data_IF_309076032010
#
_entry.id   IF_309076032010
#
_cell.length_a   1.000
_cell.length_b   1.000
_cell.length_c   1.000
_cell.angle_alpha   90.00
_cell.angle_beta   90.00
_cell.angle_gamma   90.00
#
_symmetry.space_group_name_H-M   'P 1'
#
loop_
_entity.id
_entity.type
_entity.pdbx_description
1 polymer ?
#
# COMPACT_ATOMS: atom_id res chain seq x y z
N UNK A 1 29.97 1.43 -4.84
CA UNK A 1 30.11 2.18 -6.33
C UNK A 1 30.74 1.33 -6.72
N UNK A 2 32.03 1.51 -6.59
CA UNK A 2 32.74 1.13 -7.53
C UNK A 2 32.91 -0.52 -7.51
N UNK A 3 32.23 -1.70 -6.51
CA UNK A 3 32.44 -2.73 -6.62
C UNK A 3 31.22 -3.06 -7.26
N UNK A 4 29.82 -2.70 -7.70
CA UNK A 4 28.78 -3.03 -8.10
C UNK A 4 29.03 -2.46 -9.64
N UNK A 5 29.90 -1.38 -10.36
CA UNK A 5 30.45 -1.05 -11.47
C UNK A 5 31.03 -2.23 -12.07
N UNK A 6 31.85 -3.09 -11.56
CA UNK A 6 32.55 -4.14 -11.95
C UNK A 6 31.56 -5.59 -11.98
N UNK A 7 30.92 -5.97 -10.83
CA UNK A 7 29.70 -6.82 -11.33
C UNK A 7 29.47 -6.67 -12.95
N UNK A 8 28.75 -5.18 -13.07
CA UNK A 8 27.89 -5.12 -14.00
C UNK A 8 28.31 -4.91 -14.87
N UNK A 9 29.41 -4.63 -15.52
CA UNK A 9 30.42 -5.00 -16.55
C UNK A 9 30.64 -6.56 -16.47
N UNK A 10 30.89 -7.03 -15.31
CA UNK A 10 31.21 -8.92 -15.73
C UNK A 10 29.62 -9.42 -16.11
N UNK A 11 28.73 -9.39 -15.83
CA UNK A 11 27.21 -9.82 -16.37
C UNK A 11 27.00 -9.09 -17.38
N UNK A 12 27.88 -8.14 -18.03
CA UNK A 12 27.40 -7.20 -19.25
C UNK A 12 28.43 -8.10 -20.47
N UNK A 13 30.37 -8.87 -19.90
CA UNK A 13 30.54 -9.64 -20.48
C UNK A 13 30.53 -10.90 -20.71
N UNK A 14 29.37 -11.59 -19.73
CA UNK A 14 29.03 -12.83 -19.61
C UNK A 14 27.58 -12.80 -20.62
N UNK A 15 26.68 -11.93 -20.80
CA UNK A 15 25.48 -12.07 -21.36
C UNK A 15 26.22 -11.73 -23.22
N UNK A 16 26.93 -11.38 -23.26
CA UNK A 16 27.59 -11.30 -24.50
C UNK A 16 28.14 -12.80 -25.17
N UNK A 17 28.48 -13.49 -24.08
CA UNK A 17 28.67 -15.08 -24.42
C UNK A 17 27.58 -16.00 -24.09
N UNK A 18 26.65 -15.60 -24.06
CA UNK A 18 25.02 -16.60 -23.41
C UNK A 18 24.73 -17.17 -24.73
N UNK A 19 25.30 -16.47 -26.08
CA UNK A 19 24.65 -17.17 -27.24
C UNK A 19 26.18 -19.20 -27.45
N UNK A 20 26.55 -18.72 -26.01
CA UNK A 20 27.70 -20.51 -26.39
C UNK A 20 27.09 -21.28 -25.55
N UNK A 21 25.97 -21.21 -24.33
CA UNK A 21 25.08 -22.21 -23.61
C UNK A 21 26.41 -22.33 -22.16
N UNK A 22 27.07 -21.56 -22.23
CA UNK A 22 28.25 -22.38 -21.35
C UNK A 22 28.07 -21.63 -20.09
N UNK A 23 27.41 -20.10 -20.51
CA UNK A 23 27.68 -18.48 -19.56
C UNK A 23 26.43 -18.95 -18.28
N UNK A 24 25.29 -19.42 -18.45
CA UNK A 24 24.04 -19.50 -18.11
C UNK A 24 24.24 -19.35 -16.31
N UNK A 25 24.93 -20.28 -15.72
CA UNK A 25 25.04 -20.21 -14.55
C UNK A 25 25.72 -19.08 -14.04
N UNK A 26 26.52 -19.05 -14.20
CA UNK A 26 27.55 -17.80 -14.34
C UNK A 26 26.99 -16.28 -14.40
N UNK A 27 26.28 -16.35 -14.95
CA UNK A 27 24.92 -15.15 -15.57
C UNK A 27 24.11 -15.10 -14.47
N UNK A 28 23.33 -15.92 -13.74
CA UNK A 28 22.32 -16.11 -12.56
C UNK A 28 23.33 -16.06 -11.00
N UNK A 29 24.89 -16.70 -10.80
CA UNK A 29 25.85 -16.09 -10.01
C UNK A 29 25.92 -14.85 -9.61
N UNK A 30 26.44 -14.50 -11.32
CA UNK A 30 26.62 -12.53 -11.03
C UNK A 30 25.56 -12.12 -10.93
N UNK A 31 24.53 -12.12 -11.34
CA UNK A 31 22.85 -11.30 -10.59
C UNK A 31 22.75 -11.72 -9.41
N UNK A 32 22.81 -12.57 -8.64
CA UNK A 32 22.76 -13.16 -7.44
C UNK A 32 23.63 -12.06 -6.28
N UNK A 33 24.81 -11.55 -7.18
CA UNK A 33 26.09 -10.89 -6.00
C UNK A 33 25.52 -9.78 -6.35
N UNK A 34 24.80 -9.24 -7.51
CA UNK A 34 24.34 -7.74 -8.25
C UNK A 34 23.27 -7.66 -7.33
N UNK A 35 22.38 -8.71 -6.77
CA UNK A 35 21.30 -7.76 -6.43
C UNK A 35 21.87 -7.57 -4.95
N UNK A 36 22.54 -8.85 -4.11
CA UNK A 36 22.89 -8.18 -2.83
C UNK A 36 23.95 -7.17 -2.70
N UNK A 37 24.19 -6.97 -3.66
CA UNK A 37 24.78 -5.53 -3.55
C UNK A 37 24.00 -4.22 -3.53
N UNK A 38 22.98 -4.06 -4.57
CA UNK A 38 22.21 -3.39 -4.74
C UNK A 38 21.14 -3.25 -3.54
N UNK A 39 20.80 -4.60 -2.21
CA UNK A 39 20.42 -4.38 -1.28
C UNK A 39 21.22 -3.81 -0.39
N UNK A 40 23.24 -4.10 -0.42
CA UNK A 40 23.60 -3.11 0.28
C UNK A 40 23.38 -1.75 0.17
N UNK A 41 23.76 -1.30 -0.61
CA UNK A 41 24.04 0.24 -0.96
C UNK A 41 22.54 0.99 -0.50
N UNK A 42 21.17 -0.36 -0.70
CA UNK A 42 20.24 0.42 -0.21
C UNK A 42 20.31 0.58 1.55
N UNK A 43 20.90 -0.27 2.09
CA UNK A 43 20.75 -0.44 3.47
C UNK A 43 21.95 0.76 3.82
N UNK A 44 23.18 0.80 2.97
CA UNK A 44 23.68 1.92 3.33
C UNK A 44 23.10 3.31 3.39
N UNK A 45 22.87 3.90 2.57
CA UNK A 45 22.21 4.78 2.11
C UNK A 45 21.31 5.65 3.19
N UNK A 46 20.36 4.10 3.54
CA UNK A 46 19.31 4.59 4.85
C UNK A 46 19.97 4.59 5.77
N UNK A 47 20.94 3.89 6.54
CA UNK A 47 21.83 3.69 7.64
C UNK A 47 22.41 5.24 7.71
N UNK A 48 23.22 5.76 6.50
CA UNK A 48 23.60 7.32 6.17
C UNK A 48 22.79 8.16 6.28
N UNK A 49 21.42 8.30 6.26
CA UNK A 49 20.15 8.96 6.38
C UNK A 49 19.99 8.68 7.34
N UNK A 50 20.29 8.12 8.41
CA UNK A 50 19.48 8.03 9.69
C UNK A 50 20.72 8.23 10.92
N UNK A 51 22.01 8.38 10.20
CA UNK A 51 22.96 8.83 11.06
C UNK A 51 23.50 10.14 10.90
N UNK A 52 22.98 11.40 9.54
CA UNK A 52 22.77 12.60 9.58
C UNK A 52 21.47 12.95 10.51
N UNK A 53 20.33 12.17 10.44
CA UNK A 53 19.12 13.22 10.91
C UNK A 53 19.89 12.40 12.42
N UNK A 54 20.53 11.66 13.09
CA UNK A 54 20.84 11.55 14.28
C UNK A 54 22.14 13.16 14.67
N UNK A 55 22.60 13.38 13.64
CA UNK A 55 23.41 14.11 14.20
C UNK A 55 22.90 15.65 14.54
N UNK A 56 22.07 15.98 13.85
CA UNK A 56 21.05 16.98 13.36
C UNK A 56 20.16 17.11 15.01
N UNK A 57 19.49 16.09 15.58
CA UNK A 57 19.31 15.65 16.92
C UNK A 57 20.14 16.14 18.39
N UNK A 58 19.77 17.09 19.15
CA UNK A 58 20.46 17.41 20.15
C UNK A 58 20.03 16.63 21.22
N UNK A 59 19.37 15.64 21.04
CA UNK A 59 19.22 14.85 22.60
C UNK A 59 19.87 13.08 22.26
N UNK A 60 20.63 12.89 21.60
CA UNK A 60 21.21 11.84 21.49
C UNK A 60 22.66 11.29 22.31
N UNK A 61 22.64 10.27 22.96
CA UNK A 61 24.11 9.83 23.26
C UNK A 61 25.47 9.41 22.34
N UNK A 62 26.15 10.08 22.60
CA UNK A 62 27.30 10.19 21.41
C UNK A 62 28.01 8.28 21.22
N UNK A 63 27.88 7.34 21.96
CA UNK A 63 28.02 6.28 21.85
C UNK A 63 27.03 5.42 20.54
N UNK A 64 25.67 5.62 20.84
CA UNK A 64 24.68 5.15 19.58
C UNK A 64 25.17 6.00 18.27
N UNK A 65 25.29 7.02 18.06
CA UNK A 65 25.78 7.23 16.89
C UNK A 65 27.77 7.02 16.32
N UNK A 66 28.60 6.78 17.65
CA UNK A 66 29.55 6.13 17.14
C UNK A 66 29.61 4.85 16.44
N UNK A 67 28.35 3.98 17.47
CA UNK A 67 28.20 2.79 17.09
C UNK A 67 27.58 2.71 15.31
N UNK A 68 26.68 3.56 14.99
CA UNK A 68 25.70 3.58 13.50
C UNK A 68 27.14 3.83 12.90
N UNK A 69 28.17 5.07 13.03
CA UNK A 69 29.40 4.99 11.91
C UNK A 69 29.77 4.23 11.84
N UNK A 70 30.18 3.42 12.83
CA UNK A 70 30.96 1.91 12.54
C UNK A 70 30.33 0.79 11.81
N UNK A 71 28.90 1.14 11.82
CA UNK A 71 28.33 0.07 10.89
C UNK A 71 27.92 0.72 9.17
N UNK A 72 28.10 1.49 9.41
CA UNK A 72 28.36 2.46 8.13
C UNK A 72 29.48 2.29 7.70
N UNK A 73 30.59 2.09 8.01
CA UNK A 73 31.78 2.04 7.63
C UNK A 73 31.86 0.77 7.15
N UNK A 74 31.43 -0.48 8.23
CA UNK A 74 31.51 -1.62 7.89
C UNK A 74 30.99 -2.30 6.54
N UNK A 75 29.30 -1.90 6.62
CA UNK A 75 29.18 -1.84 5.32
C UNK A 75 29.40 -1.23 3.81
N UNK A 76 30.29 -0.15 4.30
CA UNK A 76 31.21 0.42 2.83
C UNK A 76 32.35 -0.44 2.30
N UNK A 77 32.83 -1.03 3.50
CA UNK A 77 34.34 -2.03 3.26
C UNK A 77 33.73 -2.97 3.06
N UNK A 78 33.07 -4.13 3.76
CA UNK A 78 32.99 -5.29 3.46
C UNK A 78 31.44 -5.68 2.40
N UNK A 79 31.52 -6.72 2.13
CA UNK A 79 30.15 -7.57 1.35
C UNK A 79 29.65 -8.32 2.53
N UNK A 80 28.50 -8.19 2.44
CA UNK A 80 27.46 -9.13 3.27
C UNK A 80 26.39 -9.64 2.43
N UNK A 81 25.82 -10.90 3.35
CA UNK A 81 24.78 -11.92 2.77
C UNK A 81 23.40 -11.10 3.15
N UNK A 82 22.56 -11.06 1.82
CA UNK A 82 21.18 -10.90 2.92
C UNK A 82 20.42 -11.42 4.04
N UNK A 83 20.72 -12.41 4.64
CA UNK A 83 20.45 -12.19 6.37
C UNK A 83 21.34 -11.68 7.07
N UNK A 84 23.14 -11.39 6.63
CA UNK A 84 23.40 -10.43 7.68
C UNK A 84 22.97 -9.35 7.30
N UNK A 85 22.71 -8.41 6.10
CA UNK A 85 21.98 -7.17 6.39
C UNK A 85 20.98 -6.83 6.60
N UNK A 86 19.90 -8.20 6.75
CA UNK A 86 18.75 -8.02 7.35
C UNK A 86 18.86 -7.77 8.76
N UNK A 87 19.43 -8.67 9.33
CA UNK A 87 19.35 -8.65 11.30
C UNK A 87 20.25 -8.45 11.30
N UNK A 88 21.46 -7.69 11.25
CA UNK A 88 22.62 -6.82 12.03
C UNK A 88 22.33 -5.33 11.32
N UNK A 89 21.88 -5.18 10.44
CA UNK A 89 21.81 -3.63 10.04
C UNK A 89 19.83 -3.37 9.67
N UNK A 90 19.30 -3.71 8.77
CA UNK A 90 17.67 -3.00 8.77
C UNK A 90 17.13 -3.28 9.87
N UNK A 91 17.02 -4.70 10.32
CA UNK A 91 16.24 -4.48 11.46
C UNK A 91 16.81 -4.06 12.82
N UNK A 92 18.15 -4.63 12.89
CA UNK A 92 18.88 -3.44 14.19
C UNK A 92 18.50 -2.24 14.24
N UNK A 93 18.19 -1.28 12.80
CA UNK A 93 17.80 0.43 13.26
C UNK A 93 16.55 0.88 12.41
N UNK A 94 15.59 0.34 12.52
CA UNK A 94 14.35 0.10 12.54
C UNK A 94 13.79 0.57 10.96
N UNK A 95 14.87 0.19 10.13
CA UNK A 95 14.76 0.61 8.71
C UNK A 95 13.85 -0.63 7.87
N UNK A 96 12.49 -0.82 8.38
CA UNK A 96 11.35 -1.57 7.93
C UNK A 96 10.85 -1.66 6.25
N UNK A 97 11.27 -0.59 5.59
CA UNK A 97 11.39 -0.33 3.93
C UNK A 97 12.61 -1.25 3.26
N UNK A 98 13.66 -1.14 4.16
CA UNK A 98 14.81 -1.95 3.60
C UNK A 98 14.64 -3.17 4.15
N UNK A 99 14.27 -3.85 5.13
CA UNK A 99 13.74 -4.60 5.46
C UNK A 99 12.61 -5.33 4.67
N UNK A 100 11.68 -4.64 3.98
CA UNK A 100 10.72 -5.62 3.02
C UNK A 100 11.63 -5.65 1.64
N UNK A 101 12.50 -4.82 0.88
CA UNK A 101 13.24 -4.70 0.06
C UNK A 101 14.02 -5.83 -0.01
N UNK A 102 14.69 -6.78 1.35
CA UNK A 102 15.85 -7.68 1.38
C UNK A 102 14.36 -8.94 1.64
N UNK A 103 13.15 -9.12 1.46
CA UNK A 103 12.52 -9.95 1.70
C UNK A 103 12.37 -10.27 0.43
N UNK A 104 11.89 -9.50 -0.46
CA UNK A 104 11.62 -9.07 -1.95
C UNK A 104 12.44 -9.79 -2.94
N UNK A 105 13.95 -9.25 -2.70
CA UNK A 105 14.51 -10.03 -3.61
C UNK A 105 15.13 -11.12 -3.37
N UNK A 106 15.08 -11.99 -1.74
CA UNK A 106 15.36 -13.05 -1.14
C UNK A 106 13.91 -13.59 -1.62
N UNK A 107 12.89 -13.59 -2.10
CA UNK A 107 11.57 -14.09 -1.96
C UNK A 107 10.83 -14.98 -1.41
N UNK A 108 11.31 -14.11 0.08
CA UNK A 108 11.09 -14.80 1.64
C UNK A 108 9.49 -14.92 1.70
N UNK A 109 8.51 -15.67 1.93
CA UNK A 109 7.56 -15.66 1.91
C UNK A 109 7.00 -15.60 3.45
N UNK A 110 7.03 -14.76 4.25
CA UNK A 110 6.82 -14.76 5.12
C UNK A 110 6.09 -13.99 5.64
N UNK A 111 4.59 -14.11 5.47
CA UNK A 111 3.62 -13.22 5.47
C UNK A 111 3.36 -12.69 6.57
N UNK A 112 3.51 -13.50 8.38
CA UNK A 112 3.56 -12.41 9.27
C UNK A 112 4.22 -11.52 9.55
N UNK A 113 5.43 -11.82 8.96
CA UNK A 113 6.67 -10.84 9.22
C UNK A 113 6.47 -9.72 7.97
N UNK A 114 5.89 -10.01 6.84
CA UNK A 114 5.49 -8.78 5.75
C UNK A 114 4.56 -7.80 6.45
N UNK A 115 3.35 -8.37 6.62
CA UNK A 115 2.64 -7.35 7.43
C UNK A 115 2.61 -7.15 8.61
N UNK A 116 3.49 -7.46 9.47
CA UNK A 116 4.51 -6.90 11.00
C UNK A 116 5.28 -5.48 10.24
N UNK A 117 6.02 -5.93 9.33
CA UNK A 117 6.64 -4.52 8.53
C UNK A 117 5.84 -3.44 8.17
N UNK A 118 5.51 -3.90 7.34
CA UNK A 118 4.29 -2.77 6.65
C UNK A 118 3.06 -2.02 8.42
N UNK A 119 2.59 -2.69 9.42
CA UNK A 119 2.01 -2.00 10.16
C UNK A 119 2.67 -1.17 10.61
N UNK A 120 4.37 -1.70 11.12
CA UNK A 120 5.70 -0.44 11.54
C UNK A 120 5.38 0.65 10.41
N UNK A 121 5.94 0.47 9.49
CA UNK A 121 5.75 1.36 8.30
C UNK A 121 4.54 2.53 8.49
N UNK A 122 3.43 2.15 8.14
CA UNK A 122 1.82 2.77 8.21
C UNK A 122 1.72 3.58 9.45
N UNK A 123 2.10 2.97 10.69
CA UNK A 123 1.89 3.49 11.96
C UNK A 123 2.82 4.30 12.80
N UNK A 124 4.06 4.22 11.76
CA UNK A 124 5.08 5.11 12.31
C UNK A 124 4.66 6.47 11.27
N UNK A 125 3.84 6.12 10.39
CA UNK A 125 3.38 7.68 9.53
C UNK A 125 2.18 8.42 9.97
N UNK A 126 1.62 7.69 10.98
CA UNK A 126 0.33 8.36 11.47
C UNK A 126 0.80 9.14 13.04
N UNK A 127 -0.17 10.54 12.91
CA UNK A 127 0.15 11.03 14.05
C UNK A 127 -0.37 10.18 15.04
N UNK A 128 0.59 10.90 16.65
CA UNK A 128 0.21 10.13 17.86
C UNK A 128 -0.61 10.81 18.53
N UNK A 129 -1.78 11.57 18.34
CA UNK A 129 -2.54 12.34 18.86
C UNK A 129 -4.07 12.46 18.25
N UNK A 130 -4.82 12.58 18.54
CA UNK A 130 -6.32 12.66 17.86
C UNK A 130 -7.09 13.04 18.87
N UNK A 131 -7.99 14.34 18.69
CA UNK A 131 -9.46 14.20 19.45
C UNK A 131 -10.20 12.83 19.61
N UNK A 132 -10.00 11.88 19.17
CA UNK A 132 -10.98 10.82 19.02
C UNK A 132 -10.26 9.83 19.92
N UNK A 133 -11.09 9.59 21.46
CA UNK A 133 -10.39 8.68 22.23
C UNK A 133 -10.54 6.53 21.48
N UNK A 134 -11.55 6.64 20.62
CA UNK A 134 -11.88 5.21 20.35
C UNK A 134 -10.69 4.71 18.91
N UNK A 135 -10.66 6.10 18.18
CA UNK A 135 -9.27 6.10 17.12
C UNK A 135 -8.03 5.94 18.32
N UNK A 136 -7.46 6.74 19.47
CA UNK A 136 -6.29 6.31 20.00
C UNK A 136 -6.28 4.79 20.61
N UNK A 137 -7.12 4.56 21.09
CA UNK A 137 -6.81 3.11 21.67
C UNK A 137 -7.05 2.02 20.07
N UNK A 138 -7.61 2.18 19.59
CA UNK A 138 -7.66 1.09 18.52
C UNK A 138 -5.97 1.24 17.57
N UNK A 139 -5.34 2.38 17.23
CA UNK A 139 -4.29 2.61 17.06
C UNK A 139 -3.19 2.11 18.10
N UNK A 140 -3.73 2.26 19.41
CA UNK A 140 -2.67 1.88 20.48
C UNK A 140 -2.47 0.28 20.27
N UNK A 141 -3.77 -0.47 19.98
CA UNK A 141 -3.81 -1.71 20.02
C UNK A 141 -2.86 -2.14 17.89
N UNK A 142 -3.21 -1.59 17.47
CA UNK A 142 -2.28 -1.74 16.17
C UNK A 142 -1.10 -1.57 16.15
N UNK A 143 -0.24 -0.55 17.01
CA UNK A 143 1.10 -0.71 17.27
C UNK A 143 1.72 -1.55 18.03
N UNK A 144 0.89 -2.24 19.11
CA UNK A 144 1.16 -3.19 19.85
C UNK A 144 1.17 -4.54 19.34
N UNK A 145 0.27 -4.69 17.83
CA UNK A 145 0.18 -5.77 17.22
C UNK A 145 2.03 -5.69 16.64
N UNK A 146 2.14 -4.39 15.90
CA UNK A 146 3.20 -3.96 15.27
C UNK A 146 4.66 -4.47 16.30
N UNK A 147 4.74 -4.36 17.24
CA UNK A 147 5.76 -4.73 18.28
C UNK A 147 6.16 -2.86 18.51
N UNK A 148 5.31 -2.03 18.03
CA UNK A 148 5.71 -0.94 18.33
C UNK A 148 5.91 -0.35 19.79
N UNK A 149 6.84 0.51 20.43
CA UNK A 149 6.89 0.95 21.41
C UNK A 149 5.65 2.05 21.55
N UNK A 150 4.66 1.77 22.71
CA UNK A 150 3.79 2.93 22.89
C UNK A 150 4.27 4.18 23.35
N UNK A 151 5.25 4.96 22.56
CA UNK A 151 5.82 6.38 23.01
C UNK A 151 4.89 7.04 23.27
N UNK A 152 4.46 7.03 24.47
CA UNK A 152 3.55 8.48 24.75
C UNK A 152 4.98 9.81 25.26
N UNK A 153 5.62 10.02 23.85
CA UNK A 153 6.30 11.25 24.18
C UNK A 153 5.58 12.88 23.76
N UNK A 154 5.58 12.94 25.04
CA UNK A 154 4.97 14.75 25.31
C UNK A 154 5.56 15.59 24.92
N UNK A 155 6.40 15.19 23.59
CA UNK A 155 6.57 16.86 22.95
C UNK A 155 7.25 16.04 21.85
N UNK A 156 6.74 17.13 20.78
CA UNK A 156 7.62 17.87 19.53
C UNK A 156 6.39 17.67 18.41
N UNK A 157 5.42 19.43 18.21
CA UNK A 157 5.24 20.00 17.24
C UNK A 157 4.43 18.64 16.24
N UNK A 158 4.09 17.57 16.77
CA UNK A 158 2.97 16.76 15.60
C UNK A 158 1.94 17.19 14.95
N UNK A 159 1.28 17.27 13.85
CA UNK A 159 0.58 17.68 13.44
C UNK A 159 -0.97 17.03 13.86
N UNK A 160 -2.21 17.47 14.46
CA UNK A 160 -2.82 16.12 14.88
C UNK A 160 -3.26 15.55 13.84
N UNK A 161 -4.39 14.31 13.74
CA UNK A 161 -4.79 13.14 13.16
C UNK A 161 -5.77 14.14 11.93
N UNK A 162 -6.38 14.82 13.00
CA UNK A 162 -8.01 15.61 11.80
C UNK A 162 -7.05 16.77 10.98
N UNK A 163 -5.61 16.89 11.08
CA UNK A 163 -5.22 17.92 9.99
C UNK A 163 -5.28 17.08 8.54
N UNK A 164 -5.07 15.85 8.23
CA UNK A 164 -4.59 14.77 7.37
C UNK A 164 -3.36 14.81 6.30
N UNK A 165 -2.57 16.33 6.93
CA UNK A 165 -1.12 16.42 6.51
C UNK A 165 -0.47 14.95 6.43
N UNK A 166 -0.33 13.81 6.88
CA UNK A 166 -0.32 12.90 7.36
C UNK A 166 -0.36 11.56 5.65
N UNK A 167 -1.67 12.43 5.34
CA UNK A 167 -2.21 11.30 4.04
C UNK A 167 -1.26 11.48 3.06
N UNK A 168 -1.17 12.40 2.35
CA UNK A 168 -0.34 12.69 1.36
C UNK A 168 1.01 12.29 1.52
N UNK A 169 1.89 12.26 3.02
CA UNK A 169 3.21 11.71 3.34
C UNK A 169 2.99 9.88 3.28
N UNK A 170 1.96 9.38 3.59
CA UNK A 170 1.58 7.94 3.95
C UNK A 170 1.42 7.35 2.05
N UNK A 171 0.60 8.31 1.43
CA UNK A 171 0.46 7.96 -0.12
C UNK A 171 1.68 8.02 -0.80
N UNK A 172 2.18 8.75 -0.76
CA UNK A 172 3.55 8.57 -1.05
C UNK A 172 4.52 7.87 -0.89
N UNK A 173 4.73 7.81 0.43
CA UNK A 173 5.68 6.52 0.62
C UNK A 173 5.35 4.87 0.45
N UNK A 174 3.69 4.82 0.57
CA UNK A 174 3.43 3.31 0.05
C UNK A 174 3.25 3.45 -1.21
N UNK A 175 2.68 4.45 -1.83
CA UNK A 175 2.98 4.20 -3.84
C UNK A 175 4.83 4.35 -3.89
N UNK A 176 5.67 4.65 -3.62
CA UNK A 176 6.78 4.39 -4.25
C UNK A 176 6.89 2.73 -3.88
N UNK A 177 7.17 2.29 -2.12
CA UNK A 177 7.18 1.34 -2.37
C UNK A 177 6.14 0.05 -2.99
N UNK A 178 4.91 0.34 -2.80
CA UNK A 178 3.90 -0.44 -3.90
C UNK A 178 4.75 -0.71 -5.84
N UNK A 179 4.72 0.54 -6.56
CA UNK A 179 6.10 0.44 -7.22
C UNK A 179 7.00 -0.25 -7.30
N UNK A 180 7.74 -0.39 -6.63
CA UNK A 180 8.90 -1.20 -6.44
C UNK A 180 8.89 -2.85 -5.86
N UNK A 181 8.02 -3.59 -5.34
CA UNK A 181 7.38 -4.51 -4.93
C UNK A 181 6.04 -5.67 -5.23
N UNK A 182 5.31 -4.22 -5.95
CA UNK A 182 4.35 -5.23 -6.52
C UNK A 182 4.20 -5.38 -7.93
N UNK A 183 5.40 -4.59 -8.59
CA UNK A 183 5.29 -4.37 -10.20
C UNK A 183 6.90 -4.51 -10.75
N UNK A 184 7.36 -5.46 -10.50
CA UNK A 184 8.53 -6.65 -10.81
C UNK A 184 8.33 -7.69 -11.61
N UNK A 185 7.76 -7.46 -12.77
CA UNK A 185 7.39 -8.25 -13.70
C UNK A 185 8.25 -8.39 -14.72
N UNK A 186 9.38 -8.97 -14.61
CA UNK A 186 10.49 -9.83 -16.06
C UNK A 186 9.77 -8.90 -17.33
N UNK A 187 10.80 -8.20 -17.78
CA UNK A 187 10.49 -7.80 -19.32
C UNK A 187 10.79 -8.85 -20.41
N UNK A 188 10.87 -9.59 -19.80
CA UNK A 188 11.27 -11.53 -20.25
C UNK A 188 10.16 -12.21 -20.60
N UNK A 189 9.59 -12.04 -21.90
CA UNK A 189 8.76 -13.46 -22.38
C UNK A 189 7.99 -14.51 -21.82
N UNK A 190 7.33 -14.73 -21.31
CA UNK A 190 6.54 -15.24 -20.50
C UNK A 190 4.99 -14.44 -20.44
N UNK A 191 4.57 -14.89 -21.55
CA UNK A 191 3.13 -15.05 -21.62
C UNK A 191 1.85 -15.10 -20.62
N UNK A 192 2.52 -15.51 -18.94
CA UNK A 192 2.04 -16.48 -17.64
C UNK A 192 1.24 -15.04 -17.04
N UNK A 193 0.13 -14.75 -17.21
CA UNK A 193 -0.77 -13.82 -16.53
C UNK A 193 -0.69 -14.31 -14.86
N UNK A 194 0.29 -14.83 -14.70
CA UNK A 194 -0.37 -15.24 -13.08
C UNK A 194 1.14 -15.41 -12.29
N UNK A 195 2.48 -14.43 -12.82
CA UNK A 195 3.58 -14.46 -11.84
C UNK A 195 3.70 -13.26 -10.65
N UNK A 196 3.80 -14.63 -9.41
CA UNK A 196 3.52 -13.76 -8.13
C UNK A 196 4.27 -13.09 -7.91
N UNK A 197 4.12 -11.60 -8.04
CA UNK A 197 4.60 -10.18 -7.50
C UNK A 197 3.94 -9.55 -6.58
N UNK A 198 2.80 -9.80 -5.67
CA UNK A 198 2.33 -9.24 -4.78
C UNK A 198 2.16 -9.75 -3.41
N UNK A 199 3.42 -10.80 -2.85
CA UNK A 199 3.26 -11.70 -1.92
C UNK A 199 3.82 -10.34 -0.96
N UNK A 200 4.96 -9.62 -1.17
CA UNK A 200 5.59 -8.33 -0.21
C UNK A 200 4.74 -7.51 -0.22
N UNK A 201 3.61 -6.83 -1.27
CA UNK A 201 2.70 -5.99 -1.49
C UNK A 201 1.26 -6.50 -1.03
N UNK A 202 1.11 -6.98 0.52
CA UNK A 202 -0.45 -7.81 0.52
C UNK A 202 -1.35 -6.75 0.52
N UNK A 203 -1.88 -6.64 -0.86
CA UNK A 203 -2.69 -5.92 -1.45
C UNK A 203 -4.29 -5.70 -0.14
N UNK A 204 -4.75 -7.46 0.22
CA UNK A 204 -5.44 -7.38 0.77
C UNK A 204 -5.42 -6.63 2.84
N UNK A 205 -4.49 -6.87 3.24
CA UNK A 205 -3.75 -6.32 4.43
C UNK A 205 -3.53 -5.19 4.23
N UNK A 206 -3.26 -4.66 3.43
CA UNK A 206 -3.09 -2.69 2.88
C UNK A 206 -4.15 -2.28 3.07
N UNK A 207 -4.73 -3.20 1.56
CA UNK A 207 -6.71 -2.22 2.37
C UNK A 207 -7.60 -2.30 3.34
N UNK A 208 -7.64 -3.22 4.30
CA UNK A 208 -8.05 -3.09 5.44
C UNK A 208 -7.45 -2.03 5.96
N UNK A 209 -6.50 -1.60 6.70
CA UNK A 209 -5.56 -1.41 7.31
C UNK A 209 -5.45 0.38 6.59
N UNK A 210 -5.68 0.49 5.70
CA UNK A 210 -5.89 1.94 5.12
C UNK A 210 -7.23 2.44 5.19
N UNK A 211 -8.22 1.14 4.87
CA UNK A 211 -9.47 2.01 4.64
C UNK A 211 -10.07 2.09 6.52
N UNK A 212 -9.87 1.42 6.87
CA UNK A 212 -10.06 1.71 8.80
C UNK A 212 -9.46 3.06 9.38
N UNK A 213 -8.23 3.23 8.83
CA UNK A 213 -7.43 4.83 8.90
C UNK A 213 -8.05 5.45 7.69
N UNK A 214 -8.93 5.33 6.84
CA UNK A 214 -9.85 6.47 5.82
C UNK A 214 -10.89 6.64 7.02
N UNK A 215 -11.77 5.57 7.50
CA UNK A 215 -12.74 6.03 8.08
C UNK A 215 -12.90 6.70 9.13
N UNK A 216 -11.46 5.99 10.37
CA UNK A 216 -11.38 7.34 11.04
C UNK A 216 -11.26 8.45 10.91
N UNK A 217 -10.63 8.87 9.80
CA UNK A 217 -10.25 10.42 9.28
C UNK A 217 -11.76 10.88 9.00
N UNK A 218 -12.78 10.36 8.16
CA UNK A 218 -13.77 10.78 8.05
C UNK A 218 -14.47 10.79 9.09
N UNK A 219 -14.79 9.93 10.07
CA UNK A 219 -15.16 10.54 11.89
C UNK A 219 -14.80 11.40 12.31
N UNK A 220 -13.73 11.50 12.59
CA UNK A 220 -12.83 12.54 13.22
C UNK A 220 -13.00 13.92 12.91
N UNK A 221 -13.29 13.68 11.47
CA UNK A 221 -13.29 15.33 10.79
C UNK A 221 -14.94 15.72 10.53
N UNK A 222 -15.53 15.02 10.26
CA UNK A 222 -17.35 15.59 10.00
C UNK A 222 -17.49 15.28 8.71
N UNK A 223 -16.29 15.33 7.71
CA UNK A 223 -16.06 15.52 6.52
C UNK A 223 -17.02 14.45 5.62
N UNK A 224 -18.57 14.34 5.40
CA UNK A 224 -19.15 12.73 4.95
C UNK A 224 -18.90 12.62 3.74
N UNK A 225 -18.87 11.52 3.57
CA UNK A 225 -18.35 10.66 2.37
C UNK A 225 -18.98 11.45 0.81
N UNK A 226 -20.39 11.95 1.11
CA UNK A 226 -21.31 12.03 0.18
C UNK A 226 -20.99 13.78 -0.01
N UNK A 227 -20.02 13.87 -0.32
CA UNK A 227 -19.74 15.59 -0.54
C UNK A 227 -20.06 15.95 -2.01
N UNK A 228 -21.55 15.18 -2.62
CA UNK A 228 -22.04 15.65 -3.76
C UNK A 228 -23.16 16.01 -3.38
N UNK A 229 -23.58 16.53 -2.05
CA UNK A 229 -24.78 17.53 -2.04
C UNK A 229 -24.46 19.00 -1.49
N UNK A 230 -25.41 19.90 -2.35
CA UNK A 230 -24.59 21.18 -2.76
C UNK A 230 -25.51 22.03 -1.49
N UNK A 231 -24.91 22.18 -0.15
CA UNK A 231 -25.64 22.87 1.34
C UNK A 231 -24.38 23.47 2.26
N UNK A 232 -23.32 23.11 2.12
CA UNK A 232 -22.47 23.56 2.75
C UNK A 232 -21.41 24.40 1.92
N UNK A 233 -21.69 25.77 1.60
CA UNK A 233 -20.41 26.75 1.02
C UNK A 233 -19.79 27.13 1.60
N UNK A 234 -19.07 26.44 2.23
CA UNK A 234 -17.74 26.90 2.87
C UNK A 234 -16.56 25.81 3.60
N UNK A 235 -16.36 24.52 2.16
CA UNK A 235 -15.22 24.25 2.69
C UNK A 235 -14.48 23.84 1.21
N UNK A 236 -13.12 24.41 0.96
CA UNK A 236 -12.29 24.48 0.19
C UNK A 236 -11.87 23.44 -0.72
N UNK A 237 -12.05 23.25 -2.06
CA UNK A 237 -11.85 22.00 -2.72
C UNK A 237 -11.15 20.99 -1.97
N UNK A 238 -11.29 20.00 -1.32
CA UNK A 238 -11.36 18.68 -0.76
C UNK A 238 -11.59 17.94 -2.15
N UNK A 239 -11.11 17.97 -3.31
CA UNK A 239 -11.38 16.79 -4.14
C UNK A 239 -11.80 15.89 -3.61
N UNK A 240 -12.91 15.15 -4.59
CA UNK A 240 -13.39 13.98 -4.58
C UNK A 240 -12.29 12.86 -4.32
N UNK A 241 -10.84 12.54 -4.67
CA UNK A 241 -10.18 12.10 -4.50
C UNK A 241 -9.30 12.07 -2.99
N UNK A 242 -9.82 13.01 -2.53
CA UNK A 242 -10.08 12.67 -0.72
C UNK A 242 -10.55 11.46 0.55
N UNK A 243 -11.96 10.96 -0.48
CA UNK A 243 -12.59 10.30 -0.49
C UNK A 243 -11.94 8.67 -0.33
N UNK A 244 -11.65 8.84 -1.43
CA UNK A 244 -10.86 7.71 -2.38
C UNK A 244 -9.47 7.29 -2.69
N UNK A 245 -8.59 8.02 -1.68
CA UNK A 245 -7.17 8.54 -1.38
C UNK A 245 -6.92 6.79 -1.52
N UNK A 246 -7.20 5.74 -0.72
CA UNK A 246 -6.92 4.21 -0.54
C UNK A 246 -7.00 3.59 -2.04
N UNK A 247 -7.94 3.37 -2.58
CA UNK A 247 -8.27 3.05 -3.89
C UNK A 247 -7.53 3.84 -5.08
N UNK A 248 -7.12 5.34 -4.78
CA UNK A 248 -6.50 5.71 -6.06
C UNK A 248 -5.08 5.79 -5.95
N UNK A 249 -4.52 5.09 -4.61
CA UNK A 249 -3.35 4.82 -4.20
C UNK A 249 -3.08 3.32 -4.47
N UNK A 250 -3.54 2.37 -4.59
CA UNK A 250 -3.71 0.69 -5.29
C UNK A 250 -3.69 1.24 -6.87
N UNK A 251 -4.57 1.29 -7.42
CA UNK A 251 -4.80 1.98 -8.59
C UNK A 251 -3.17 2.52 -9.70
N UNK A 252 -2.68 3.43 -8.66
CA UNK A 252 -1.46 4.17 -9.29
C UNK A 252 -0.43 3.48 -8.66
N UNK A 253 -0.42 2.64 -7.91
CA UNK A 253 0.73 1.40 -7.64
C UNK A 253 0.74 0.20 -8.61
N UNK A 254 -0.40 0.49 -9.27
CA UNK A 254 -0.72 -0.89 -10.58
C UNK A 254 -1.75 -1.96 -10.23
N UNK A 255 -2.41 -2.15 -8.95
CA UNK A 255 -3.41 -2.79 -8.75
C UNK A 255 -4.48 -3.23 -9.97
N UNK A 256 -4.63 -4.76 -10.25
CA UNK A 256 -5.71 -4.32 -11.51
C UNK A 256 -7.14 -4.31 -10.35
N UNK A 257 -7.93 -3.38 -11.25
CA UNK A 257 -9.31 -3.20 -10.45
C UNK A 257 -10.56 -4.15 -9.67
N UNK A 258 -9.82 -5.37 -10.84
CA UNK A 258 -10.70 -6.87 -10.51
C UNK A 258 -10.26 -7.20 -9.28
N UNK A 259 -8.59 -7.23 -9.42
CA UNK A 259 -7.95 -7.96 -8.46
C UNK A 259 -8.42 -7.38 -6.91
N UNK A 260 -8.43 -5.58 -6.88
CA UNK A 260 -8.98 -4.94 -5.98
C UNK A 260 -10.50 -5.27 -5.59
N UNK A 261 -11.22 -5.03 -6.45
CA UNK A 261 -12.74 -5.29 -5.59
C UNK A 261 -13.00 -6.35 -5.42
N UNK A 262 -11.94 -7.80 -5.67
CA UNK A 262 -11.94 -8.97 -5.28
C UNK A 262 -11.61 -9.02 -3.34
N UNK A 263 -10.99 -8.28 -3.03
CA UNK A 263 -10.07 -7.96 -1.61
C UNK A 263 -11.47 -7.47 -0.97
N UNK A 264 -11.34 -5.75 -1.97
CA UNK A 264 -12.80 -5.64 -1.14
C UNK A 264 -14.14 -6.27 -0.48
N UNK A 265 -14.27 -7.12 -1.51
CA UNK A 265 -15.70 -7.90 -1.40
C UNK A 265 -15.09 -9.13 -0.24
N UNK A 266 -14.24 -9.22 0.06
CA UNK A 266 -13.61 -10.41 0.74
C UNK A 266 -13.98 -9.74 2.52
N UNK A 267 -13.04 -8.39 2.49
CA UNK A 267 -13.04 -7.65 3.77
C UNK A 267 -14.86 -7.30 3.60
N UNK A 268 -15.50 -6.83 2.72
CA UNK A 268 -17.05 -6.79 2.77
C UNK A 268 -18.03 -8.35 3.83
N UNK A 269 -17.45 -9.09 2.91
CA UNK A 269 -18.09 -10.41 3.75
C UNK A 269 -17.07 -10.91 5.25
N UNK A 270 -16.19 -10.30 5.47
CA UNK A 270 -15.42 -10.88 6.55
C UNK A 270 -15.82 -10.42 8.10
N UNK A 271 -16.69 -9.15 7.53
CA UNK A 271 -17.09 -8.15 9.04
C UNK A 271 -16.86 -8.02 9.60
N UNK A 272 -15.98 -7.12 10.78
CA UNK A 272 -15.15 -6.77 12.12
C UNK A 272 -16.42 -6.71 12.88
N UNK A 273 -15.59 -6.85 13.77
CA UNK A 273 -16.36 -7.67 15.47
C UNK A 273 -17.16 -5.69 15.66
N UNK A 274 -18.10 -6.28 16.71
CA UNK A 274 -19.18 -5.40 17.06
C UNK A 274 -18.63 -3.94 17.42
N UNK A 275 -17.57 -4.02 17.92
CA UNK A 275 -17.19 -2.17 18.88
C UNK A 275 -16.62 -1.67 17.92
N UNK A 276 -16.32 -2.22 16.45
CA UNK A 276 -15.99 -1.04 15.49
C UNK A 276 -16.65 -0.99 14.14
N UNK A 277 -17.96 -1.47 13.98
CA UNK A 277 -18.87 -2.32 13.21
C UNK A 277 -19.44 -0.68 12.81
N UNK A 278 -19.82 -0.02 13.60
CA UNK A 278 -20.78 1.40 12.73
C UNK A 278 -20.22 1.90 11.78
N UNK A 279 -20.95 2.39 10.44
CA UNK A 279 -20.54 2.70 9.31
C UNK A 279 -19.56 2.30 8.59
N UNK A 280 -18.79 1.12 9.17
CA UNK A 280 -17.32 -0.06 8.20
C UNK A 280 -18.59 -0.73 7.00
N UNK A 281 -19.43 -1.01 7.02
CA UNK A 281 -20.56 -1.42 6.03
C UNK A 281 -20.22 -0.67 4.92
N UNK A 282 -21.01 0.83 4.93
CA UNK A 282 -21.78 1.51 4.40
C UNK A 282 -19.93 2.09 3.53
N UNK A 283 -18.66 2.15 4.40
CA UNK A 283 -17.77 2.94 4.05
C UNK A 283 -17.11 1.85 2.72
N UNK A 284 -17.33 0.47 3.24
CA UNK A 284 -16.67 -0.20 1.90
C UNK A 284 -17.28 -0.25 0.88
N UNK A 285 -18.81 -0.27 1.08
CA UNK A 285 -20.10 -0.13 -0.40
C UNK A 285 -20.07 1.16 -0.83
N UNK A 286 -18.99 2.28 -0.55
CA UNK A 286 -18.64 3.26 -1.06
C UNK A 286 -17.28 3.01 -2.07
N UNK A 287 -16.60 2.49 -1.54
CA UNK A 287 -15.14 2.05 -1.87
C UNK A 287 -14.99 0.78 -3.24
N UNK A 288 -16.25 0.22 -2.71
CA UNK A 288 -16.71 -0.43 -3.90
C UNK A 288 -17.38 0.07 -4.92
N UNK A 289 -18.17 1.01 -4.68
CA UNK A 289 -18.85 1.55 -5.81
C UNK A 289 -18.01 2.88 -6.53
N UNK A 290 -16.94 3.11 -6.12
CA UNK A 290 -16.49 3.93 -6.82
C UNK A 290 -14.94 2.94 -7.66
N UNK A 291 -14.89 1.73 -6.89
CA UNK A 291 -13.93 0.85 -7.69
C UNK A 291 -14.11 0.39 -9.23
N UNK A 292 -15.86 0.15 -9.25
CA UNK A 292 -16.58 -0.34 -10.45
C UNK A 292 -17.01 1.17 -10.91
N UNK A 293 -17.09 2.74 -10.75
CA UNK A 293 -17.25 3.54 -11.38
C UNK A 293 -16.24 3.87 -12.09
N UNK A 294 -15.07 3.69 -11.39
CA UNK A 294 -13.46 3.76 -12.49
C UNK A 294 -13.18 3.28 -13.15
N UNK A 295 -13.55 1.70 -12.86
CA UNK A 295 -13.03 0.58 -13.58
C UNK A 295 -13.76 1.02 -14.97
N UNK A 296 -15.47 1.21 -15.00
CA UNK A 296 -16.12 1.55 -16.11
C UNK A 296 -15.65 2.70 -17.00
N UNK A 297 -15.18 3.90 -16.26
CA UNK A 297 -14.63 5.28 -16.89
C UNK A 297 -12.97 4.60 -17.38
N UNK A 298 -12.58 3.84 -17.15
CA UNK A 298 -10.91 3.63 -17.41
C UNK A 298 -11.63 2.58 -18.76
N UNK A 299 -12.02 1.55 -19.00
CA UNK A 299 -12.53 0.71 -19.63
C UNK A 299 -13.15 1.20 -20.69
N UNK A 300 -13.57 2.19 -20.64
CA UNK A 300 -15.13 3.10 -21.54
C UNK A 300 -13.86 4.02 -22.49
N UNK A 301 -12.75 4.16 -21.75
CA UNK A 301 -11.71 5.82 -22.48
C UNK A 301 -11.68 5.10 -23.76
N UNK A 302 -11.96 6.32 -24.59
CA UNK A 302 -10.78 5.87 -25.81
C UNK A 302 -9.16 5.59 -26.36
N UNK A 303 -8.63 5.91 -24.91
CA UNK A 303 -7.52 5.72 -24.51
C UNK A 303 -6.85 4.58 -23.98
N UNK A 304 -7.77 3.49 -23.69
CA UNK A 304 -8.11 2.09 -22.86
C UNK A 304 -7.88 1.32 -24.13
N UNK A 305 -6.64 0.21 -24.23
CA UNK A 305 -6.81 -0.95 -25.35
C UNK A 305 -7.93 -1.46 -25.01
N UNK A 306 -7.73 -2.57 -26.27
CA UNK A 306 -9.50 -3.25 -26.69
C UNK A 306 -9.05 -4.64 -25.62
N UNK A 307 -8.08 -4.66 -24.90
CA UNK A 307 -8.21 -5.81 -23.59
C UNK A 307 -8.71 -5.50 -22.71
N UNK A 308 -8.39 -4.55 -21.98
CA UNK A 308 -9.69 -3.52 -20.86
C UNK A 308 -10.73 -3.37 -20.82
N UNK A 309 -11.26 -3.36 -22.21
CA UNK A 309 -13.05 -3.12 -22.26
C UNK A 309 -13.10 -4.25 -22.43
N UNK A 310 -12.45 -5.54 -22.84
CA UNK A 310 -12.63 -6.87 -23.03
C UNK A 310 -13.42 -7.56 -21.72
N UNK A 311 -11.67 -7.66 -20.69
CA UNK A 311 -12.11 -7.52 -19.45
C UNK A 311 -12.70 -7.21 -18.69
N UNK A 312 -12.90 -5.64 -18.54
CA UNK A 312 -14.41 -5.57 -17.87
C UNK A 312 -15.32 -6.13 -17.83
N UNK A 313 -15.97 -6.13 -19.64
CA UNK A 313 -17.24 -6.35 -19.80
C UNK A 313 -17.36 -8.00 -19.59
N UNK A 314 -16.09 -8.87 -19.78
CA UNK A 314 -16.24 -10.36 -19.25
C UNK A 314 -16.25 -10.26 -17.61
N UNK A 315 -16.12 -9.36 -16.50
CA UNK A 315 -16.46 -9.29 -15.39
C UNK A 315 -17.86 -8.76 -15.54
N UNK A 316 -18.45 -8.05 -15.83
CA UNK A 316 -19.86 -7.59 -16.09
C UNK A 316 -20.81 -8.10 -14.99
N UNK A 317 -21.13 -9.19 -15.61
CA UNK A 317 -21.57 -10.60 -14.91
C UNK A 317 -22.08 -10.33 -13.76
N UNK A 318 -20.48 -10.72 -13.04
CA UNK A 318 -20.34 -10.64 -11.59
C UNK A 318 -20.53 -9.36 -11.12
N UNK A 319 -20.54 -8.16 -11.27
CA UNK A 319 -20.22 -7.03 -10.80
C UNK A 319 -21.88 -6.68 -10.62
N UNK A 320 -22.89 -7.14 -11.71
CA UNK A 320 -24.22 -7.61 -11.65
C UNK A 320 -24.69 -8.06 -10.30
N UNK A 321 -24.49 -8.87 -9.79
CA UNK A 321 -24.86 -10.05 -9.24
C UNK A 321 -24.36 -9.40 -7.40
N UNK A 322 -23.16 -8.85 -7.65
CA UNK A 322 -22.77 -8.07 -6.44
C UNK A 322 -23.53 -7.12 -6.05
N UNK A 323 -23.53 -6.05 -7.21
CA UNK A 323 -24.59 -5.24 -7.24
C UNK A 323 -25.79 -5.42 -6.40
N UNK A 324 -26.48 -6.32 -6.78
CA UNK A 324 -27.93 -7.25 -6.06
C UNK A 324 -27.82 -7.72 -5.18
N UNK A 325 -26.45 -8.36 -4.33
CA UNK A 325 -26.30 -8.34 -2.51
C UNK A 325 -25.92 -7.17 -2.31
N UNK A 326 -25.27 -6.31 -2.46
CA UNK A 326 -25.44 -4.81 -1.74
C UNK A 326 -26.64 -3.65 -1.80
N UNK A 327 -27.20 -3.54 -2.85
CA UNK A 327 -28.85 -3.33 -2.86
C UNK A 327 -29.76 -3.66 -1.76
N UNK A 328 -29.64 -5.41 -1.72
CA UNK A 328 -30.37 -6.26 -0.61
C UNK A 328 -30.20 -5.91 0.90
N UNK A 329 -28.72 -5.78 0.87
CA UNK A 329 -28.29 -5.33 2.31
C UNK A 329 -28.60 -3.86 2.81
N UNK A 330 -28.02 -2.74 1.80
CA UNK A 330 -28.24 -1.43 1.89
C UNK A 330 -30.23 -1.09 2.30
N UNK A 331 -30.80 -1.92 1.58
CA UNK A 331 -32.17 -2.13 2.10
C UNK A 331 -32.41 -2.70 3.35
N UNK A 332 -32.37 -3.94 4.00
CA UNK A 332 -32.08 -4.38 4.68
C UNK A 332 -31.26 -2.85 6.48
N UNK A 333 -30.89 -2.37 5.73
CA UNK A 333 -30.48 -1.56 7.08
C UNK A 333 -30.94 0.06 6.68
N UNK A 334 -32.33 0.17 5.66
CA UNK A 334 -32.34 1.69 5.27
C UNK A 334 -33.36 2.31 6.43
N UNK A 335 -33.04 1.94 7.63
CA UNK A 335 -33.77 2.66 9.09
C UNK A 335 -32.63 4.23 9.33
N UNK A 336 -31.73 3.96 8.28
CA UNK A 336 -31.01 5.07 8.72
C UNK A 336 -31.18 6.77 8.36
N UNK A 337 -31.32 7.52 9.99
CA UNK A 337 -31.43 8.70 10.13
C UNK A 337 -30.80 9.69 9.29
N UNK A 338 -29.88 9.53 8.93
CA UNK A 338 -28.54 10.63 7.85
C UNK A 338 -28.50 10.10 6.57
N UNK A 339 -29.72 9.50 6.18
CA UNK A 339 -30.23 9.08 4.78
C UNK A 339 -28.57 8.49 3.78
N UNK A 340 -27.83 8.15 4.26
CA UNK A 340 -26.83 7.90 3.38
C UNK A 340 -26.82 6.40 2.85
N UNK A 341 -27.28 5.62 3.78
CA UNK A 341 -27.92 4.27 2.73
C UNK A 341 -28.56 4.27 1.86
N UNK A 342 -29.85 5.61 1.98
CA UNK A 342 -30.49 5.35 0.92
C UNK A 342 -29.91 6.31 -0.26
N UNK A 343 -29.19 7.37 0.02
CA UNK A 343 -28.53 7.87 -1.48
C UNK A 343 -26.99 6.79 -1.71
N UNK A 344 -26.85 6.15 -1.23
CA UNK A 344 -25.75 4.79 -1.98
C UNK A 344 -26.65 4.04 -2.51
N UNK A 345 -27.70 3.25 -1.73
CA UNK A 345 -28.69 2.81 -2.36
C UNK A 345 -29.36 3.10 -3.79
N UNK A 346 -29.51 4.02 -4.27
CA UNK A 346 -30.01 4.60 -5.34
C UNK A 346 -28.66 4.83 -6.27
N UNK A 347 -27.42 5.16 -6.31
CA UNK A 347 -26.28 4.80 -6.69
C UNK A 347 -26.16 3.61 -7.17
N UNK A 348 -26.43 2.58 -6.37
CA UNK A 348 -25.85 1.14 -6.95
C UNK A 348 -26.85 0.65 -7.90
N UNK A 349 -27.96 1.28 -7.74
CA UNK A 349 -29.21 0.94 -8.73
C UNK A 349 -28.88 1.68 -9.92
N UNK A 350 -28.43 2.69 -10.48
CA UNK A 350 -28.37 3.16 -11.12
C UNK A 350 -26.98 2.88 -12.17
N UNK A 351 -25.89 2.61 -11.35
CA UNK A 351 -24.57 1.44 -11.53
C UNK A 351 -24.86 0.42 -12.23
N UNK A 352 -25.93 -0.52 -11.02
CA UNK A 352 -26.31 -1.86 -12.17
C UNK A 352 -27.15 -1.59 -13.31
N UNK A 353 -27.89 -0.56 -13.73
CA UNK A 353 -28.65 -0.09 -14.98
C UNK A 353 -27.63 0.45 -16.13
N UNK A 354 -26.81 1.02 -15.65
CA UNK A 354 -25.70 1.18 -16.87
C UNK A 354 -24.70 0.44 -17.02
N UNK A 355 -24.59 -0.67 -16.34
CA UNK A 355 -24.05 -2.10 -16.28
C UNK A 355 -24.69 -3.20 -17.54
N UNK A 356 -26.04 -2.98 -17.24
CA UNK A 356 -26.74 -3.98 -17.99
C UNK A 356 -26.89 -3.45 -19.58
N UNK A 357 -26.88 -2.09 -19.71
CA UNK A 357 -27.24 -1.70 -20.98
C UNK A 357 -25.76 -1.06 -21.47
N UNK A 358 -24.79 -1.64 -20.53
CA UNK A 358 -23.57 -2.16 -21.16
C UNK A 358 -23.13 -2.91 -22.10
N UNK A 359 -23.90 -4.29 -21.71
CA UNK A 359 -23.56 -5.30 -22.26
C UNK A 359 -24.60 -5.55 -23.57
N UNK A 360 -25.43 -4.71 -23.94
CA UNK A 360 -26.32 -4.58 -24.63
C UNK A 360 -26.00 -3.53 -26.07
N UNK A 361 -24.46 -2.93 -25.63
CA UNK A 361 -23.79 -2.16 -26.85
C UNK A 361 -22.63 -3.06 -27.21
N UNK A 362 -22.04 -4.22 -26.41
CA UNK A 362 -20.77 -4.65 -27.42
C UNK A 362 -21.54 -6.28 -27.72
#
# INVERSE_FOLDING_TARGET
>A
VKRQYYVSKALGCLKSLEDVGEATEAIREVRDVLDVLQLQVRVLKALEQKVIELEASSSTTDEQLRERKADVQLLTFKLFDASTLYNRFASKYDMWTECLYIIHVCKSEEADVITTLWRKIIFSLLPQSSNNAAFNAWRLGQCEKAGLLATSSTGSGGSSFESGNWIGQMQCKILRLGKSLYFEGDDTHSGSAAGIGGFVFPVGFLADVLEWISLWYIRSTGVGAIAGSVTSASASAIDATTFNWVLKLFLDVGVPHRVLLSYYEQLYREQPERLYREGWTLHLLQSMLAIITIWRKHASSPRAGKDQLAEFAACCPNIVDLCDGFITDLRATSQDENGEASALLEQFRRVKGELLNFRTFM
#
